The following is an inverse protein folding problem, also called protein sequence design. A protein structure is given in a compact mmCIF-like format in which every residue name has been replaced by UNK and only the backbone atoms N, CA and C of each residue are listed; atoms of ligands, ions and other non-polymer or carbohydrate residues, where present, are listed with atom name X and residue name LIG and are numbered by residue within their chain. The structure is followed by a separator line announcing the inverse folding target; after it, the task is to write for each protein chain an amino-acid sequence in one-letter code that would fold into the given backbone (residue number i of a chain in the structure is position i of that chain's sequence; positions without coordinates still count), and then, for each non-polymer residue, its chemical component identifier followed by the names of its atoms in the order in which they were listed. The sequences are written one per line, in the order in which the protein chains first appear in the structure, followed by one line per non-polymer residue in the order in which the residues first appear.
data_IF_465798530715
#
_entry.id   IF_465798530715
#
_cell.length_a   1.000
_cell.length_b   1.000
_cell.length_c   1.000
_cell.angle_alpha   90.00
_cell.angle_beta   90.00
_cell.angle_gamma   90.00
#
_symmetry.space_group_name_H-M   'P 1'
#
loop_
_entity.id
_entity.type
_entity.pdbx_description
1 polymer ?
#
# COMPACT_ATOMS: atom_id res chain seq x y z
N UNK A 1 -7.79 12.05 11.56
CA UNK A 1 -7.38 10.98 10.41
C UNK A 1 -5.84 10.45 10.37
N UNK A 2 -5.14 11.28 10.41
CA UNK A 2 -3.99 10.95 10.76
C UNK A 2 -3.87 10.37 12.32
N UNK A 3 -4.10 10.95 13.30
CA UNK A 3 -3.96 10.14 14.60
C UNK A 3 -4.48 8.45 14.20
N UNK A 4 -5.65 8.09 13.52
CA UNK A 4 -6.17 6.87 13.23
C UNK A 4 -5.07 6.16 12.45
N UNK A 5 -4.39 6.59 11.09
CA UNK A 5 -3.66 6.06 10.52
C UNK A 5 -2.11 5.49 11.10
N UNK A 6 -1.62 6.61 12.12
CA UNK A 6 -0.49 6.30 13.26
C UNK A 6 -0.78 4.94 14.30
N UNK A 7 -2.18 5.27 14.67
CA UNK A 7 -2.33 4.28 15.32
C UNK A 7 -2.70 2.45 15.05
N UNK A 8 -2.92 2.78 13.47
CA UNK A 8 -3.05 1.53 12.44
C UNK A 8 -1.74 0.79 12.25
N UNK A 9 -0.53 2.03 12.03
CA UNK A 9 0.77 1.97 11.61
C UNK A 9 1.53 0.85 13.38
N UNK A 10 1.32 1.51 14.38
CA UNK A 10 1.89 0.52 14.78
C UNK A 10 1.29 -0.82 15.67
N UNK A 11 0.05 -0.70 14.85
CA UNK A 11 -0.75 -2.74 15.22
C UNK A 11 0.44 -3.20 14.18
N UNK A 12 0.05 -2.64 12.31
CA UNK A 12 1.13 -3.64 11.81
C UNK A 12 2.13 -3.46 11.94
N UNK A 13 3.31 -2.60 12.64
CA UNK A 13 4.63 -2.71 13.19
C UNK A 13 4.62 -3.95 13.86
N UNK A 14 4.31 -4.04 14.54
CA UNK A 14 3.81 -5.37 15.95
C UNK A 14 3.12 -6.76 15.35
N UNK A 15 2.28 -6.44 14.33
CA UNK A 15 2.20 -8.12 13.70
C UNK A 15 2.62 -8.96 13.96
N UNK A 16 2.06 -10.28 14.63
CA UNK A 16 3.32 -11.43 14.21
C UNK A 16 2.14 -12.87 13.23
N UNK A 17 1.25 -12.47 12.72
CA UNK A 17 0.12 -13.45 11.99
C UNK A 17 0.69 -14.13 11.51
N UNK A 18 1.93 -13.56 10.49
CA UNK A 18 2.48 -14.57 9.28
C UNK A 18 4.25 -14.69 9.60
N UNK A 19 4.18 -15.23 11.26
CA UNK A 19 5.01 -15.82 12.04
C UNK A 19 5.58 -17.31 11.75
N UNK A 20 4.35 -18.09 11.43
CA UNK A 20 4.41 -19.30 11.12
C UNK A 20 4.61 -19.56 9.73
N UNK A 21 4.57 -18.35 8.60
CA UNK A 21 4.87 -19.00 7.32
C UNK A 21 6.46 -18.42 7.20
N UNK A 22 6.96 -17.29 7.67
CA UNK A 22 8.09 -16.85 7.62
C UNK A 22 8.32 -15.68 8.41
N UNK A 23 9.91 -14.86 8.95
CA UNK A 23 10.16 -14.33 9.81
C UNK A 23 9.35 -12.87 9.18
N UNK A 24 8.17 -12.24 10.44
CA UNK A 24 7.66 -11.01 9.81
C UNK A 24 8.49 -10.00 9.94
N UNK A 25 8.62 -9.23 8.76
CA UNK A 25 9.30 -7.84 8.52
C UNK A 25 8.76 -7.48 8.12
N UNK A 26 7.48 -6.04 9.13
CA UNK A 26 6.09 -5.44 8.43
C UNK A 26 7.09 -4.02 8.03
N UNK A 27 6.93 -3.68 6.63
CA UNK A 27 7.58 -2.47 5.87
C UNK A 27 6.17 -1.71 5.40
N UNK A 28 6.11 -0.67 5.45
CA UNK A 28 5.18 0.51 4.99
C UNK A 28 6.25 1.93 4.08
N UNK A 29 4.90 2.10 3.32
CA UNK A 29 5.81 3.56 2.55
C UNK A 29 5.91 4.45 2.95
N UNK A 30 7.45 4.99 3.12
CA UNK A 30 8.02 6.30 4.13
C UNK A 30 7.41 7.44 3.91
N UNK A 31 7.51 8.31 5.01
CA UNK A 31 7.44 9.98 4.09
C UNK A 31 8.56 10.49 4.02
N UNK A 32 9.97 9.79 4.31
CA UNK A 32 10.93 9.85 4.84
C UNK A 32 11.52 10.18 3.20
N UNK A 33 10.96 10.91 2.24
CA UNK A 33 11.91 10.99 0.93
C UNK A 33 12.15 12.77 1.13
N UNK A 34 13.49 12.37 1.39
CA UNK A 34 14.13 13.88 1.63
C UNK A 34 14.39 14.91 0.61
N UNK A 35 13.87 14.81 -0.62
CA UNK A 35 13.29 15.42 -1.30
C UNK A 35 11.76 15.62 -2.06
N UNK A 36 11.24 14.68 -1.59
CA UNK A 36 9.43 14.78 -1.83
C UNK A 36 8.65 15.04 -0.81
N UNK A 37 7.49 15.50 -0.71
CA UNK A 37 6.57 16.05 0.68
C UNK A 37 5.66 15.06 0.27
N UNK A 38 6.14 13.54 0.00
CA UNK A 38 4.52 12.64 -0.10
C UNK A 38 4.77 11.65 1.63
N UNK A 39 3.80 11.80 1.57
CA UNK A 39 3.31 11.19 3.18
C UNK A 39 3.12 9.86 3.25
N UNK A 40 3.38 8.97 1.85
CA UNK A 40 3.18 7.41 2.47
C UNK A 40 1.89 6.98 2.95
N UNK A 41 2.45 6.22 3.62
CA UNK A 41 1.26 5.61 4.34
C UNK A 41 0.35 6.44 5.18
N UNK A 42 1.13 7.58 5.46
CA UNK A 42 0.54 8.45 6.41
C UNK A 42 -0.44 9.55 5.63
N UNK A 43 -0.51 9.66 4.01
CA UNK A 43 -1.08 10.09 2.96
C UNK A 43 -2.74 9.88 3.93
N UNK A 44 -3.52 10.81 3.67
CA UNK A 44 -5.08 11.03 3.85
C UNK A 44 -6.06 10.87 2.68
N UNK A 45 -5.10 10.67 1.63
CA UNK A 45 -6.02 10.26 0.67
C UNK A 45 -6.25 11.99 -0.46
N UNK A 46 -6.50 13.08 0.64
CA UNK A 46 -6.81 13.90 -0.44
C UNK A 46 -5.97 14.60 -1.32
N UNK A 47 -6.44 14.76 -2.64
CA UNK A 47 -5.64 15.54 -3.69
C UNK A 47 -6.84 16.13 -4.24
N UNK A 48 -6.38 16.87 -5.72
CA UNK A 48 -7.03 17.54 -6.40
C UNK A 48 -8.23 16.99 -7.40
N UNK A 49 -7.99 15.94 -7.24
CA UNK A 49 -8.73 14.52 -8.05
C UNK A 49 -9.83 14.00 -7.60
N UNK A 50 -10.14 14.28 -6.14
CA UNK A 50 -10.15 13.38 -4.66
C UNK A 50 -9.67 12.47 -3.69
N UNK A 51 -10.17 11.13 -2.84
CA UNK A 51 -9.57 10.54 -2.24
C UNK A 51 -8.96 9.84 -2.95
N UNK A 52 -7.58 9.58 -3.24
CA UNK A 52 -6.67 8.96 -3.96
C UNK A 52 -6.03 7.79 -2.73
N UNK A 53 -6.14 6.63 -2.94
CA UNK A 53 -5.40 5.50 -2.28
C UNK A 53 -4.94 4.07 -3.54
N UNK A 54 -3.13 4.39 -3.67
CA UNK A 54 -2.60 3.05 -4.22
C UNK A 54 -2.22 2.08 -3.21
N UNK A 55 -2.70 1.02 -3.97
CA UNK A 55 -1.98 -0.13 -3.18
C UNK A 55 -1.37 -1.08 -4.57
N UNK A 56 -0.36 -1.13 -3.98
CA UNK A 56 1.01 -2.17 -4.21
C UNK A 56 0.86 -3.79 -4.38
N UNK A 57 1.31 -5.02 -4.52
CA UNK A 57 1.20 -5.62 -4.31
C UNK A 57 1.64 -6.79 -2.83
N UNK A 58 2.79 -6.65 -2.75
CA UNK A 58 3.88 -6.19 -1.52
C UNK A 58 4.73 -5.33 -1.05
N UNK A 59 5.18 -5.21 -0.07
CA UNK A 59 6.89 -5.06 0.27
C UNK A 59 7.92 -6.03 -0.17
N UNK A 60 8.84 -5.19 -1.06
CA UNK A 60 10.13 -6.77 -1.40
C UNK A 60 11.21 -6.60 -0.14
N UNK A 61 11.29 -7.90 -0.38
CA UNK A 61 13.16 -7.98 0.57
C UNK A 61 14.04 -7.36 -0.01
N UNK A 62 14.14 -6.96 -1.35
CA UNK A 62 15.21 -6.14 -1.47
C UNK A 62 14.97 -4.92 -0.59
N UNK A 63 16.21 -4.67 0.47
CA UNK A 63 16.34 -3.55 0.82
C UNK A 63 16.55 -2.30 0.05
N UNK A 64 16.04 -1.39 0.37
CA UNK A 64 16.12 -0.49 -0.51
C UNK A 64 17.93 -0.18 -0.96
N UNK A 65 18.66 -0.42 0.08
CA UNK A 65 19.95 -0.44 0.17
C UNK A 65 20.93 -1.85 -0.50
N UNK A 66 20.11 -2.89 -1.49
CA UNK A 66 20.76 -4.09 -1.73
C UNK A 66 21.06 -4.26 -3.14
N UNK A 67 20.10 -2.95 -4.11
CA UNK A 67 19.74 -3.15 -5.22
C UNK A 67 19.59 -1.60 -5.52
N UNK A 68 20.58 -0.68 -6.66
CA UNK A 68 20.64 0.65 -7.12
C UNK A 68 18.99 0.95 -7.76
N UNK A 69 18.25 -0.34 -9.00
CA UNK A 69 17.11 -0.35 -9.37
C UNK A 69 16.46 -0.42 -8.73
N UNK A 70 15.74 -0.67 -7.35
CA UNK A 70 14.71 -1.00 -6.12
C UNK A 70 14.91 0.66 -5.88
N UNK A 71 15.91 1.38 -5.42
CA UNK A 71 16.13 2.56 -5.13
C UNK A 71 15.30 3.79 -6.23
N UNK A 72 16.08 3.34 -7.51
CA UNK A 72 15.91 4.16 -8.65
C UNK A 72 13.77 3.83 -8.84
N UNK A 73 13.38 2.88 -8.81
CA UNK A 73 12.21 2.55 -9.03
C UNK A 73 11.43 3.57 -8.01
N UNK A 74 11.86 3.43 -6.36
CA UNK A 74 10.94 3.95 -5.46
C UNK A 74 11.10 5.91 -5.66
N UNK A 75 11.87 5.85 -6.19
CA UNK A 75 12.53 7.36 -6.24
C UNK A 75 11.67 7.96 -7.58
N UNK A 76 11.57 7.03 -8.54
CA UNK A 76 10.74 7.47 -9.66
C UNK A 76 9.29 7.65 -9.38
N UNK A 77 9.06 6.12 -8.71
CA UNK A 77 7.52 6.45 -8.29
C UNK A 77 6.99 7.75 -7.49
N UNK A 78 7.43 7.96 -6.41
CA UNK A 78 7.75 8.93 -5.62
C UNK A 78 7.68 10.82 -6.25
N UNK A 79 9.04 11.12 -6.99
CA UNK A 79 8.63 11.73 -8.12
C UNK A 79 7.74 12.51 -9.13
N UNK A 80 6.72 11.10 -9.57
CA UNK A 80 5.68 11.03 -10.08
C UNK A 80 4.91 11.23 -9.37
N UNK A 81 4.41 11.04 -8.24
CA UNK A 81 3.18 11.25 -7.08
C UNK A 81 3.41 12.82 -7.03
N UNK A 82 4.35 13.35 -6.82
CA UNK A 82 5.15 14.96 -6.69
C UNK A 82 4.59 15.63 -7.96
N UNK A 83 4.98 14.98 -9.13
CA UNK A 83 4.80 15.84 -10.36
C UNK A 83 3.36 15.75 -10.48
N UNK A 84 2.64 14.71 -10.46
CA UNK A 84 0.84 15.02 -10.49
C UNK A 84 0.19 15.50 -9.53
N UNK A 85 0.49 15.74 -8.04
CA UNK A 85 0.19 16.30 -7.25
C UNK A 85 -0.61 15.66 -6.48
N UNK A 86 -0.12 13.91 -6.19
CA UNK A 86 -0.56 13.26 -5.38
C UNK A 86 0.13 12.73 -3.93
N UNK A 87 0.81 14.46 -3.32
CA UNK A 87 2.08 13.82 -2.68
C UNK A 87 1.20 13.53 -1.00
N UNK A 88 -0.20 13.76 -0.76
CA UNK A 88 -0.73 13.27 0.34
C UNK A 88 -1.91 12.31 0.00
N UNK A 89 -2.03 11.44 -1.01
CA UNK A 89 -2.40 10.39 -1.36
C UNK A 89 -1.76 8.82 -0.30
N UNK A 90 -2.76 8.48 -0.10
CA UNK A 90 -2.43 6.98 0.94
C UNK A 90 -1.81 6.07 0.67
N UNK A 91 -0.59 5.93 0.44
CA UNK A 91 -0.02 4.55 -0.42
C UNK A 91 0.62 3.23 0.29
N UNK A 92 -0.10 2.20 0.22
CA UNK A 92 -0.03 1.00 0.43
C UNK A 92 0.03 -0.27 -0.18
N UNK A 93 -0.02 -1.39 0.65
CA UNK A 93 0.21 -3.03 -0.36
C UNK A 93 -0.80 -3.45 0.43
N UNK A 94 -0.82 -4.18 -0.17
CA UNK A 94 -2.12 -5.70 -0.57
C UNK A 94 -1.54 -6.67 0.99
N UNK A 95 -0.58 -7.11 1.19
CA UNK A 95 0.43 -7.21 2.23
C UNK A 95 1.07 -6.65 2.72
N UNK A 96 1.19 -6.58 4.46
CA UNK A 96 2.50 -5.75 5.36
C UNK A 96 3.82 -6.15 5.39
N UNK A 97 3.63 -7.10 4.96
CA UNK A 97 5.06 -8.15 5.59
C UNK A 97 5.73 -7.95 4.25
N UNK A 98 7.27 -7.72 4.60
CA UNK A 98 8.11 -8.02 3.76
C UNK A 98 8.36 -9.27 3.32
N UNK A 99 8.99 -10.02 1.91
CA UNK A 99 9.24 -11.42 1.64
C UNK A 99 9.80 -11.41 0.47
N UNK A 100 10.66 -12.20 0.01
CA UNK A 100 11.30 -13.01 -1.05
C UNK A 100 10.46 -14.07 -1.87
N UNK A 101 10.44 -13.99 -3.16
CA UNK A 101 9.72 -14.49 -4.27
C UNK A 101 8.52 -14.00 -4.79
N UNK A 102 7.74 -14.32 -5.52
CA UNK A 102 6.95 -13.76 -6.61
C UNK A 102 5.47 -13.83 -6.33
N UNK A 103 5.17 -14.44 -5.35
CA UNK A 103 3.48 -15.30 -5.16
C UNK A 103 3.08 -14.97 -3.60
N UNK A 104 2.26 -14.37 -3.51
CA UNK A 104 1.15 -14.15 -2.31
C UNK A 104 0.63 -15.33 -2.09
N UNK A 105 0.52 -16.01 -1.02
CA UNK A 105 -0.30 -17.29 -0.25
C UNK A 105 -1.26 -16.94 0.11
N UNK A 106 -2.66 -17.14 0.00
CA UNK A 106 -4.13 -16.40 1.08
C UNK A 106 -3.82 -16.91 2.21
N UNK A 107 -3.40 -16.99 3.05
CA UNK A 107 -3.02 -17.10 4.17
C UNK A 107 -2.62 -15.63 4.47
N UNK A 108 -1.38 -15.34 3.86
CA UNK A 108 -1.00 -13.46 3.99
C UNK A 108 -1.71 -13.07 3.57
N UNK A 109 -2.67 -13.18 2.57
CA UNK A 109 -3.33 -12.39 2.23
C UNK A 109 -4.79 -11.98 3.32
N UNK A 110 -5.02 -13.25 3.90
CA UNK A 110 -6.07 -13.16 4.63
C UNK A 110 -5.98 -12.61 6.39
N UNK A 111 -4.78 -12.62 6.22
CA UNK A 111 -3.87 -11.92 7.87
C UNK A 111 -3.64 -10.49 7.62
N UNK A 112 -3.86 -9.69 6.44
CA UNK A 112 -3.62 -8.75 5.86
C UNK A 112 -5.16 -8.14 5.95
N UNK A 113 -5.73 -8.50 5.43
CA UNK A 113 -7.29 -8.05 5.55
C UNK A 113 -7.73 -7.03 6.45
N UNK A 114 -7.53 -7.47 7.68
CA UNK A 114 -8.08 -6.54 8.68
C UNK A 114 -7.31 -4.97 8.72
N UNK A 115 -6.18 -5.29 8.40
CA UNK A 115 -5.79 -3.65 8.22
C UNK A 115 -5.62 -2.76 7.18
N UNK A 116 -5.95 -3.52 5.49
CA UNK A 116 -5.86 -2.69 4.67
C UNK A 116 -7.65 -2.87 4.79
N UNK A 117 -8.83 -3.20 5.44
CA UNK A 117 -10.36 -2.59 6.00
C UNK A 117 -9.94 -1.05 6.59
N UNK A 118 -8.91 -1.38 7.61
CA UNK A 118 -9.13 -0.11 8.46
C UNK A 118 -8.58 0.73 7.68
N UNK A 119 -7.81 0.55 6.64
CA UNK A 119 -7.08 1.79 6.07
C UNK A 119 -8.16 2.52 5.36
N UNK A 120 -8.53 1.63 4.38
CA UNK A 120 -9.85 1.92 3.26
C UNK A 120 -11.19 2.90 4.52
N UNK A 121 -11.29 2.38 5.25
CA UNK A 121 -12.15 2.69 6.73
C UNK A 121 -12.02 4.18 6.71
N UNK A 122 -10.43 4.12 7.39
CA UNK A 122 -10.09 5.73 7.87
C UNK A 122 -10.06 6.40 6.50
N UNK A 123 -9.36 6.07 5.61
CA UNK A 123 -9.04 7.06 4.01
C UNK A 123 -10.22 7.66 3.70
N UNK A 124 -11.04 6.48 3.46
CA UNK A 124 -12.35 6.67 2.11
C UNK A 124 -12.03 6.64 0.99
N UNK A 125 -11.68 6.40 0.52
CA UNK A 125 -10.51 6.50 -1.17
C UNK A 125 -11.87 6.72 -1.53
N UNK A 126 -12.05 7.84 -2.51
CA UNK A 126 -12.71 7.82 -3.86
C UNK A 126 -12.30 6.90 -5.36
N UNK A 127 -10.85 6.89 -5.19
CA UNK A 127 -10.42 6.18 -6.28
C UNK A 127 -9.09 4.73 -5.74
N UNK A 128 -9.45 3.39 -5.83
CA UNK A 128 -8.11 3.05 -5.39
C UNK A 128 -7.69 2.65 -6.99
N UNK A 129 -6.32 2.97 -7.26
CA UNK A 129 -5.54 2.49 -7.85
C UNK A 129 -4.43 1.41 -7.44
N UNK A 130 -4.68 0.69 -8.10
CA UNK A 130 -4.02 -0.89 -9.09
C UNK A 130 -2.28 -0.30 -8.85
N UNK A 131 -1.40 -0.78 -8.17
CA UNK A 131 -0.18 -0.51 -8.69
C UNK A 131 0.75 -1.88 -8.60
N UNK A 132 0.80 -2.02 -10.39
CA UNK A 132 1.23 -3.56 -11.18
C UNK A 132 0.09 -4.51 -11.44
N UNK A 133 0.26 -5.22 -12.12
CA UNK A 133 -0.35 -6.36 -12.69
C UNK A 133 -1.08 -7.23 -11.91
N UNK A 134 -0.21 -8.10 -10.88
CA UNK A 134 -0.45 -8.64 -10.02
C UNK A 134 -1.71 -8.21 -9.32
N UNK A 135 -1.25 -6.76 -8.47
CA UNK A 135 -2.05 -5.76 -7.59
C UNK A 135 -3.49 -5.95 -8.83
N UNK A 136 -3.59 -5.52 -9.46
CA UNK A 136 -4.89 -5.27 -10.62
C UNK A 136 -5.29 -6.71 -10.73
N UNK A 137 -4.80 -7.96 -10.79
CA UNK A 137 -5.52 -9.01 -10.89
C UNK A 137 -6.35 -9.06 -9.46
N UNK A 138 -6.01 -9.13 -8.93
CA UNK A 138 -5.89 -10.18 -6.82
C UNK A 138 -7.08 -8.43 -6.28
N UNK A 139 -6.77 -7.47 -6.53
CA UNK A 139 -7.27 -6.93 -6.04
C UNK A 139 -8.89 -6.68 -5.98
N UNK A 140 -9.87 -7.06 -7.30
CA UNK A 140 -11.52 -7.45 -7.18
C UNK A 140 -11.36 -8.34 -6.11
N UNK A 141 -10.54 -9.41 -5.92
CA UNK A 141 -11.40 -10.57 -5.37
C UNK A 141 -10.88 -9.89 -3.63
N UNK A 142 -9.80 -9.17 -3.67
CA UNK A 142 -9.72 -8.88 -1.96
C UNK A 142 -10.93 -8.02 -1.76
N UNK A 143 -11.36 -6.99 -2.83
CA UNK A 143 -12.91 -6.09 -1.94
C UNK A 143 -13.98 -6.88 -1.77
N UNK A 144 -14.46 -8.07 -3.14
CA UNK A 144 -14.93 -8.86 -2.55
C UNK A 144 -14.97 -9.67 -1.26
N UNK A 145 -13.71 -9.99 -0.53
CA UNK A 145 -13.62 -10.73 0.26
C UNK A 145 -13.80 -9.50 1.73
N UNK A 146 -13.98 -8.42 1.20
CA UNK A 146 -13.96 -7.37 2.25
C UNK A 146 -15.30 -6.69 2.49
N UNK A 147 -16.45 -6.95 1.82
CA UNK A 147 -17.76 -6.70 1.24
C UNK A 147 -17.66 -5.06 0.49
N UNK A 148 -16.89 -4.58 -0.06
CA UNK A 148 -16.32 -3.34 -0.22
C UNK A 148 -16.74 -3.36 -1.73
N UNK A 149 -18.10 -2.40 -2.03
CA UNK A 149 -18.75 -2.15 -3.54
C UNK A 149 -17.85 -0.72 -3.92
N UNK A 150 -16.54 -1.05 -4.50
CA UNK A 150 -16.50 0.16 -5.70
C UNK A 150 -16.62 0.50 -7.02
N UNK A 151 -17.18 1.39 -7.43
CA UNK A 151 -17.57 1.71 -8.88
C UNK A 151 -17.02 1.34 -9.90
N UNK A 152 -17.00 0.52 -11.45
CA UNK A 152 -16.81 0.45 -12.20
C UNK A 152 -14.77 -0.10 -12.64
N UNK A 153 -14.56 -0.62 -12.72
CA UNK A 153 -12.89 -1.18 -13.26
C UNK A 153 -13.04 0.05 -14.64
N UNK A 154 -11.99 1.15 -14.22
CA UNK A 154 -11.69 2.42 -15.22
C UNK A 154 -10.82 2.07 -16.20
N UNK A 155 -10.89 1.88 -17.24
CA UNK A 155 -9.75 1.22 -18.21
C UNK A 155 -9.03 2.43 -18.63
N UNK A 156 -7.67 2.95 -17.96
CA UNK A 156 -7.10 3.92 -19.13
C UNK A 156 -6.32 2.98 -20.11
N UNK A 157 -6.85 3.14 -21.49
CA UNK A 157 -6.29 2.85 -22.41
C UNK A 157 -4.80 3.69 -22.37
#
# INVERSE_FOLDING_TARGET
MLMMLEELRKQIMVCDKCKDYFKPDPWLFSSECDECDVKGFLGEGHTKYGKVMFIAYRPSTHKPNKSEISKKRIELFYRLLRKFEFTNAHLTDLTKCRRSGKLISRAEIKNCLPYLKGEIEIVKPDFLVAVGLDTYHILPFVLELLNLDFPEKGYSK
#
